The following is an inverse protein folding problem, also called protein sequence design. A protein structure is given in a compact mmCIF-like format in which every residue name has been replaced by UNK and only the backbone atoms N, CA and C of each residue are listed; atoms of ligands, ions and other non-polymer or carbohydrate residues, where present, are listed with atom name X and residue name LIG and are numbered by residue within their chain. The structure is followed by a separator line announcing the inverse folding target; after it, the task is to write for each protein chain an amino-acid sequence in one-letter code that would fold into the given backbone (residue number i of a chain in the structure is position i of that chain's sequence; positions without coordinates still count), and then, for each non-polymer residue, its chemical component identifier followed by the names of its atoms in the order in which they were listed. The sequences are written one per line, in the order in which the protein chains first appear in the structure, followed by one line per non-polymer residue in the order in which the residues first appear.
data_IF_876786746603
#
_entry.id   IF_876786746603
#
_cell.length_a   1.000
_cell.length_b   1.000
_cell.length_c   1.000
_cell.angle_alpha   90.00
_cell.angle_beta   90.00
_cell.angle_gamma   90.00
#
_symmetry.space_group_name_H-M   'P 1'
#
loop_
_entity.id
_entity.type
_entity.pdbx_description
1 polymer ?
#
# COMPACT_ATOMS: atom_id res chain seq x y z
N UNK A 1 5.36 1.78 -10.75
CA UNK A 1 4.15 2.49 -9.74
C UNK A 1 3.30 2.70 -10.85
N UNK A 2 1.60 2.32 -10.12
CA UNK A 2 0.45 2.40 -10.55
C UNK A 2 -0.32 2.82 -10.40
N UNK A 3 -0.97 3.71 -10.58
CA UNK A 3 -2.14 4.47 -9.93
C UNK A 3 -1.93 4.85 -8.56
N UNK A 4 -0.62 5.57 -8.03
CA UNK A 4 -0.84 5.83 -6.87
C UNK A 4 -1.26 7.08 -6.32
N UNK A 5 -1.65 6.91 -4.70
CA UNK A 5 -2.75 8.09 -4.57
C UNK A 5 -1.93 8.69 -3.41
N UNK A 6 -0.63 7.74 -2.67
CA UNK A 6 0.21 8.58 -2.06
C UNK A 6 2.02 8.44 -2.31
N UNK A 7 2.81 8.76 -1.54
CA UNK A 7 3.96 8.05 -1.72
C UNK A 7 4.94 8.85 -0.69
N UNK A 8 5.97 7.67 0.38
CA UNK A 8 6.30 8.40 1.15
C UNK A 8 7.76 7.69 0.89
N UNK A 9 8.73 8.64 0.91
CA UNK A 9 10.52 8.43 0.74
C UNK A 9 11.31 8.50 1.88
N UNK A 10 11.38 6.97 2.34
CA UNK A 10 12.62 7.62 3.37
C UNK A 10 14.28 7.95 3.17
N UNK A 11 14.54 7.80 4.62
CA UNK A 11 16.22 8.52 4.08
C UNK A 11 17.04 7.67 3.45
N UNK A 12 17.11 6.72 3.20
CA UNK A 12 17.60 5.32 2.32
C UNK A 12 16.97 5.36 1.17
N UNK A 13 16.40 6.28 0.92
CA UNK A 13 15.80 6.57 -0.80
C UNK A 13 14.85 5.38 -0.71
N UNK A 14 14.38 4.81 0.11
CA UNK A 14 13.14 3.63 -0.51
C UNK A 14 11.89 4.51 -1.02
N UNK A 15 11.04 3.84 -1.75
CA UNK A 15 9.98 4.67 -2.08
C UNK A 15 8.84 3.90 -1.73
N UNK A 16 7.80 4.28 -0.69
CA UNK A 16 6.73 3.22 -0.37
C UNK A 16 5.68 3.83 -1.03
N UNK A 17 5.15 3.59 -1.98
CA UNK A 17 3.76 3.99 -2.90
C UNK A 17 2.23 3.23 -2.88
N UNK A 18 1.37 3.71 -2.19
CA UNK A 18 -0.03 2.77 -2.46
C UNK A 18 -0.73 3.38 -3.28
N UNK A 19 -1.07 1.92 -3.77
CA UNK A 19 -1.91 2.14 -4.63
C UNK A 19 -4.00 2.03 -4.25
N UNK A 20 -4.88 2.49 -3.95
CA UNK A 20 -5.93 2.46 -3.48
C UNK A 20 -7.06 2.03 -4.60
N UNK A 21 -6.66 1.94 -6.13
CA UNK A 21 -7.21 2.12 -6.89
C UNK A 21 -6.93 0.97 -8.15
N UNK A 22 -6.04 0.42 -8.10
CA UNK A 22 -5.54 -0.66 -9.39
C UNK A 22 -6.68 -2.24 -8.99
N UNK A 23 -7.05 -2.20 -10.01
CA UNK A 23 -8.41 -3.31 -10.20
C UNK A 23 -7.93 -3.89 -11.75
N UNK A 24 -8.51 -5.04 -12.00
CA UNK A 24 -8.49 -5.43 -13.69
C UNK A 24 -9.26 -4.89 -14.36
N UNK A 25 -10.50 -3.60 -14.02
CA UNK A 25 -10.96 -2.52 -14.67
C UNK A 25 -10.32 -1.51 -15.29
N UNK A 26 -9.09 -0.72 -13.24
CA UNK A 26 -8.79 0.58 -13.68
C UNK A 26 -7.76 0.41 -14.06
N UNK A 27 -6.48 -0.79 -14.17
CA UNK A 27 -5.36 -1.04 -14.17
C UNK A 27 -5.15 -2.61 -14.83
N UNK A 28 -5.07 -2.68 -15.92
CA UNK A 28 -4.90 -4.49 -16.13
C UNK A 28 -3.96 -5.31 -15.72
N UNK A 29 -4.34 -6.65 -15.12
CA UNK A 29 -3.04 -7.17 -14.15
C UNK A 29 -2.20 -6.52 -12.95
N UNK A 30 -2.60 -5.32 -12.67
CA UNK A 30 -2.09 -4.85 -11.35
C UNK A 30 -3.59 -4.95 -10.23
N UNK A 31 -2.76 -5.13 -9.20
CA UNK A 31 -3.27 -5.13 -7.71
C UNK A 31 -3.33 -4.16 -6.87
N UNK A 32 -3.95 -3.34 -6.23
CA UNK A 32 -3.92 -2.45 -5.13
C UNK A 32 -2.84 -3.08 -3.80
N UNK A 33 -2.81 -1.87 -3.47
CA UNK A 33 -2.09 -2.01 -2.33
C UNK A 33 -0.55 -1.00 -2.08
N UNK A 34 0.40 -1.27 -1.40
CA UNK A 34 1.37 -0.25 -1.23
C UNK A 34 2.77 -1.17 -1.75
N UNK A 35 3.36 -0.41 -2.52
CA UNK A 35 4.84 -1.08 -3.07
C UNK A 35 5.49 -0.30 -2.61
N UNK A 36 6.90 -1.03 -2.86
CA UNK A 36 8.20 -0.61 -2.13
C UNK A 36 9.51 -1.23 -2.92
N UNK A 37 10.20 0.12 -3.39
CA UNK A 37 11.38 0.14 -4.10
C UNK A 37 12.55 0.72 -3.89
N UNK A 38 13.49 1.01 -4.39
CA UNK A 38 14.56 1.86 -4.32
C UNK A 38 13.82 3.29 -5.27
N UNK A 39 14.34 4.59 -5.20
CA UNK A 39 13.97 5.56 -5.81
C UNK A 39 14.74 5.62 -7.09
N UNK A 40 15.65 5.21 -7.31
CA UNK A 40 16.38 5.42 -8.38
C UNK A 40 16.70 3.92 -9.55
N UNK A 41 15.85 2.36 -9.27
CA UNK A 41 16.01 1.41 -9.96
C UNK A 41 14.29 1.44 -10.26
N UNK A 42 13.98 0.71 -11.51
CA UNK A 42 12.70 -0.09 -11.83
C UNK A 42 12.80 -1.24 -11.72
N UNK A 43 12.60 -1.68 -10.04
CA UNK A 43 11.98 -2.58 -8.88
C UNK A 43 11.26 -2.45 -8.15
N UNK A 44 10.55 -3.53 -7.68
CA UNK A 44 9.65 -3.87 -6.47
C UNK A 44 10.68 -4.40 -5.85
N UNK A 45 10.93 -4.61 -4.38
CA UNK A 45 11.38 -5.46 -3.28
C UNK A 45 10.54 -5.53 -2.26
N UNK A 46 9.65 -5.26 -2.66
CA UNK A 46 8.17 -5.45 -1.86
C UNK A 46 6.97 -5.19 -1.91
N UNK A 47 6.25 -5.68 -0.85
CA UNK A 47 5.06 -5.89 -1.83
C UNK A 47 4.04 -5.75 -0.16
N UNK A 48 2.84 -4.57 0.21
CA UNK A 48 1.69 -5.01 1.17
C UNK A 48 0.65 -5.03 0.05
N UNK A 49 -0.53 -6.70 0.70
CA UNK A 49 -1.24 -6.76 -0.36
C UNK A 49 -2.32 -6.05 0.26
N UNK A 50 -3.37 -5.53 -0.44
CA UNK A 50 -4.91 -5.08 0.09
C UNK A 50 -5.54 -5.81 0.80
N UNK A 51 -6.50 -5.51 1.88
CA UNK A 51 -7.61 -6.61 2.37
C UNK A 51 -8.08 -6.91 1.51
N UNK A 52 -8.63 -8.18 1.76
CA UNK A 52 -9.76 -9.19 1.17
C UNK A 52 -11.28 -8.28 1.31
N UNK A 53 -11.33 -8.56 0.74
CA UNK A 53 -13.08 -7.76 0.77
C UNK A 53 -14.35 -8.01 -0.06
N UNK A 54 -15.45 -8.10 0.83
CA UNK A 54 -16.52 -8.68 -0.21
C UNK A 54 -17.28 -7.40 -0.83
N UNK A 55 -16.77 -5.99 -0.47
CA UNK A 55 -17.41 -5.13 -1.48
C UNK A 55 -16.42 -5.14 -2.62
N UNK A 56 -15.19 -5.78 -3.18
CA UNK A 56 -14.02 -5.37 -3.86
C UNK A 56 -14.02 -7.41 -3.73
N UNK A 57 -14.38 -8.16 -4.81
CA UNK A 57 -13.55 -9.47 -4.81
C UNK A 57 -12.56 -9.62 -5.85
N UNK A 58 -12.00 -10.33 -5.19
CA UNK A 58 -10.69 -10.91 -5.91
C UNK A 58 -9.57 -9.45 -6.60
N UNK A 59 -10.06 -8.38 -5.73
CA UNK A 59 -9.26 -7.05 -5.55
C UNK A 59 -8.73 -6.79 -4.37
N UNK A 60 -9.71 -6.36 -3.26
CA UNK A 60 -9.67 -5.86 -1.96
C UNK A 60 -9.75 -4.47 -2.01
N UNK A 61 -9.57 -4.02 -0.78
CA UNK A 61 -8.93 -2.99 -0.76
C UNK A 61 -7.71 -2.64 0.18
N UNK A 62 -7.67 -0.91 0.41
CA UNK A 62 -6.28 -0.49 0.67
C UNK A 62 -6.83 0.96 1.07
N UNK A 63 -5.91 1.46 2.03
CA UNK A 63 -5.79 3.04 1.81
C UNK A 63 -5.35 3.77 1.48
N UNK A 64 -5.46 5.29 1.45
CA UNK A 64 -5.28 6.18 0.35
C UNK A 64 -3.89 6.86 1.05
N UNK A 65 -3.46 6.64 2.17
CA UNK A 65 -1.82 7.69 2.69
C UNK A 65 -1.37 6.34 2.98
N UNK A 66 0.36 6.67 3.15
CA UNK A 66 1.38 6.10 3.27
C UNK A 66 2.02 6.71 3.98
N UNK A 67 2.69 6.19 4.87
CA UNK A 67 3.99 6.63 6.28
C UNK A 67 5.38 5.68 6.50
N UNK A 68 6.03 5.76 6.98
CA UNK A 68 6.91 4.84 7.76
C UNK A 68 7.93 5.68 8.69
N UNK A 69 8.14 4.71 9.93
CA UNK A 69 8.85 4.82 10.82
C UNK A 69 10.15 4.53 10.56
N UNK A 70 11.48 5.03 11.70
CA UNK A 70 12.31 4.53 11.73
C UNK A 70 13.06 3.08 11.93
N UNK A 71 11.78 2.58 12.35
CA UNK A 71 12.01 1.06 12.50
C UNK A 71 11.62 0.50 11.29
N UNK A 72 11.07 0.88 10.66
CA UNK A 72 10.78 0.59 9.45
C UNK A 72 9.48 0.11 8.98
N UNK A 73 8.75 0.64 10.15
CA UNK A 73 7.09 0.46 10.36
C UNK A 73 6.40 0.76 9.20
N UNK A 74 5.26 0.42 8.64
CA UNK A 74 4.50 0.96 7.29
C UNK A 74 3.45 1.58 7.92
N UNK A 75 2.69 2.65 7.86
CA UNK A 75 1.52 2.93 8.41
C UNK A 75 0.67 3.24 6.98
N UNK A 76 -0.66 3.19 6.84
CA UNK A 76 -1.66 3.29 5.95
C UNK A 76 -2.96 3.73 7.12
N UNK A 77 -3.29 5.10 5.56
CA UNK A 77 -4.34 5.80 5.86
C UNK A 77 -5.62 5.01 5.52
N UNK A 78 -6.34 4.85 6.15
CA UNK A 78 -7.49 3.95 6.11
C UNK A 78 -8.85 4.79 5.24
N UNK A 79 -9.17 4.54 3.97
CA UNK A 79 -9.89 5.65 3.03
C UNK A 79 -11.23 4.72 3.47
N UNK A 80 -12.47 5.18 2.65
CA UNK A 80 -13.73 5.15 3.04
C UNK A 80 -13.53 4.13 2.12
N UNK A 81 -13.11 3.63 1.28
CA UNK A 81 -13.23 1.99 0.47
C UNK A 81 -12.71 0.84 1.69
N UNK A 82 -11.49 1.07 2.48
CA UNK A 82 -10.83 0.25 3.37
C UNK A 82 -11.57 0.28 4.81
N UNK A 83 -12.03 1.80 5.13
CA UNK A 83 -12.62 1.21 6.57
C UNK A 83 -13.53 0.51 7.26
N UNK A 84 -14.26 0.14 6.45
CA UNK A 84 -15.08 -1.36 7.10
C UNK A 84 -14.15 -2.21 7.36
N UNK A 85 -13.69 -2.42 6.42
CA UNK A 85 -12.35 -3.66 6.22
C UNK A 85 -11.31 -3.77 7.22
N UNK A 86 -10.58 -2.54 7.26
CA UNK A 86 -9.38 -2.87 8.60
C UNK A 86 -10.13 -2.10 9.95
N UNK A 87 -11.31 -2.01 10.07
CA UNK A 87 -11.69 -1.38 11.30
C UNK A 87 -10.87 -0.18 12.26
N UNK A 88 -10.31 0.03 11.52
CA UNK A 88 -9.74 1.62 11.77
C UNK A 88 -9.45 2.08 10.72
N UNK A 89 -9.05 4.08 11.79
CA UNK A 89 -8.16 5.07 10.65
C UNK A 89 -6.95 4.75 9.71
N UNK A 90 -6.30 3.49 10.92
CA UNK A 90 -4.79 3.24 10.73
C UNK A 90 -4.76 2.25 11.23
N UNK A 91 -3.97 1.71 9.90
CA UNK A 91 -3.39 0.19 9.72
C UNK A 91 -1.87 0.53 10.21
N UNK A 92 -0.90 -0.19 10.72
CA UNK A 92 0.89 -0.30 11.22
C UNK A 92 0.95 -1.53 10.68
N UNK A 93 1.40 -1.74 9.60
CA UNK A 93 2.22 -3.16 9.25
C UNK A 93 3.53 -3.13 9.77
N UNK A 94 3.90 -4.02 10.55
CA UNK A 94 5.20 -4.28 11.43
C UNK A 94 5.89 -5.10 11.00
N UNK A 95 7.53 -4.61 10.87
CA UNK A 95 8.78 -5.40 10.20
C UNK A 95 8.66 -6.75 10.79
N UNK A 96 8.27 -7.56 10.44
CA UNK A 96 8.57 -9.13 11.56
C UNK A 96 10.08 -9.00 11.93
N UNK A 97 10.11 -8.67 13.18
CA UNK A 97 11.60 -9.06 13.63
C UNK A 97 12.13 -10.15 13.20
N UNK A 98 13.68 -10.15 12.80
CA UNK A 98 14.39 -10.93 12.75
C UNK A 98 14.59 -12.11 13.92
#
# INVERSE_FOLDING_TARGET
YGRISDLFITEDEMVYAIDSESSRLRHINWRNGVRIGPVDQDVLVGFIPPWESDSRPNHGVTGEGVGVDEDGNVFVAEGPASLSDAGSAFTKYVVAGM
#
